data_IF_583722518711
#
_entry.id   IF_583722518711
#
_cell.length_a   1.000
_cell.length_b   1.000
_cell.length_c   1.000
_cell.angle_alpha   90.00
_cell.angle_beta   90.00
_cell.angle_gamma   90.00
#
_symmetry.space_group_name_H-M   'P 1'
#
loop_
_entity.id
_entity.type
_entity.pdbx_description
1 polymer ?
#
# COMPACT_ATOMS: atom_id res chain seq x y z
N UNK A 1 8.68 2.81 -16.77
CA UNK A 1 8.83 4.04 -15.88
C UNK A 1 9.04 4.24 -14.41
N UNK A 2 9.90 4.59 -13.94
CA UNK A 2 10.75 4.51 -12.49
C UNK A 2 10.34 5.98 -12.40
N UNK A 3 10.03 6.71 -11.55
CA UNK A 3 9.99 7.76 -10.47
C UNK A 3 11.24 7.67 -9.30
N UNK A 4 12.03 8.96 -9.33
CA UNK A 4 12.41 9.21 -8.07
C UNK A 4 12.61 10.09 -7.60
N UNK A 5 12.55 11.08 -7.91
CA UNK A 5 11.99 12.56 -7.16
C UNK A 5 10.18 12.92 -7.47
N UNK A 6 9.20 13.87 -6.09
CA UNK A 6 8.33 14.23 -6.59
C UNK A 6 8.34 15.50 -5.48
N UNK A 7 8.14 16.37 -6.25
CA UNK A 7 7.93 17.97 -5.78
C UNK A 7 6.94 18.63 -5.91
N UNK A 8 6.09 18.98 -4.08
CA UNK A 8 5.00 19.26 -4.23
C UNK A 8 4.61 20.63 -4.12
N UNK A 9 4.16 21.47 -4.29
CA UNK A 9 3.72 22.91 -3.56
C UNK A 9 1.86 23.40 -3.67
N UNK A 10 1.84 23.61 -2.58
CA UNK A 10 0.53 24.22 -2.46
C UNK A 10 -0.37 22.85 -2.81
N UNK A 11 -0.48 21.87 -2.77
CA UNK A 11 -1.17 20.65 -2.86
C UNK A 11 -1.81 19.94 -1.40
N UNK A 12 -2.98 20.38 -1.47
CA UNK A 12 -3.84 20.07 -0.21
C UNK A 12 -3.09 20.40 1.11
N UNK A 13 -2.46 19.43 1.95
CA UNK A 13 -1.70 19.51 2.92
C UNK A 13 -0.57 20.11 2.68
N UNK A 14 -0.01 19.91 2.00
CA UNK A 14 1.62 19.86 1.48
C UNK A 14 1.87 21.63 1.18
N UNK A 15 2.69 23.00 1.55
CA UNK A 15 2.99 23.78 1.15
C UNK A 15 4.24 23.54 0.05
N UNK A 16 5.01 22.89 0.80
CA UNK A 16 6.23 23.04 -0.28
C UNK A 16 6.93 21.58 0.61
N UNK A 17 6.63 20.78 -0.56
CA UNK A 17 7.71 19.40 0.12
C UNK A 17 7.76 18.48 -1.15
N UNK A 18 9.53 17.68 -0.97
CA UNK A 18 9.95 17.26 -1.75
C UNK A 18 10.06 15.46 -1.31
N UNK A 19 10.30 14.68 -2.01
CA UNK A 19 10.14 13.46 -1.91
C UNK A 19 10.96 12.60 -2.52
N UNK A 20 11.78 11.89 -1.97
CA UNK A 20 12.89 10.82 -3.14
C UNK A 20 12.35 9.54 -2.58
N UNK A 21 12.35 8.84 -3.85
CA UNK A 21 11.68 7.34 -4.03
C UNK A 21 12.51 6.11 -4.56
N UNK A 22 12.41 5.43 -3.72
CA UNK A 22 13.33 4.24 -3.66
C UNK A 22 12.67 3.46 -5.17
N UNK A 23 13.96 3.03 -5.91
CA UNK A 23 13.33 2.21 -7.23
C UNK A 23 12.83 0.97 -7.11
N UNK A 24 12.66 0.02 -6.22
CA UNK A 24 11.90 -0.67 -6.58
C UNK A 24 10.23 -0.57 -5.31
N UNK A 25 10.61 -0.19 -4.27
CA UNK A 25 9.65 -0.11 -3.42
C UNK A 25 9.63 1.00 -2.33
N UNK A 26 8.36 1.60 -2.02
CA UNK A 26 8.13 2.86 -1.21
C UNK A 26 6.97 2.61 -0.47
N UNK A 27 7.01 2.14 0.57
CA UNK A 27 6.22 2.90 1.90
C UNK A 27 5.50 3.96 2.99
N UNK A 28 4.89 4.71 2.54
CA UNK A 28 4.56 5.93 2.87
C UNK A 28 3.26 5.74 4.34
N UNK A 29 4.20 6.07 5.81
CA UNK A 29 3.55 6.45 6.30
C UNK A 29 3.21 7.73 7.27
N UNK A 30 2.29 7.45 8.35
CA UNK A 30 2.00 8.93 9.24
C UNK A 30 0.65 8.35 9.81
N UNK A 31 0.63 9.53 10.83
CA UNK A 31 -0.81 9.40 11.21
C UNK A 31 -2.24 9.88 10.42
N UNK A 32 -3.07 9.63 10.91
CA UNK A 32 -4.39 10.11 10.03
C UNK A 32 -4.14 11.62 10.02
N UNK A 33 -4.67 12.26 8.45
CA UNK A 33 -4.62 13.65 7.85
C UNK A 33 -3.15 14.02 7.43
N UNK A 34 -2.29 13.10 8.04
CA UNK A 34 -0.63 13.41 7.92
C UNK A 34 -0.50 14.27 5.89
N UNK A 35 -1.42 13.34 5.00
CA UNK A 35 -1.46 13.52 3.69
C UNK A 35 -1.19 12.52 2.89
N UNK A 36 -0.93 10.97 3.27
CA UNK A 36 -0.82 10.00 2.23
C UNK A 36 -1.57 9.56 1.61
N UNK A 37 -2.80 9.57 1.48
CA UNK A 37 -3.74 9.50 -0.05
C UNK A 37 -3.16 10.53 -0.84
N UNK A 38 -3.19 11.90 0.04
CA UNK A 38 -2.74 13.23 -0.95
C UNK A 38 -1.40 12.72 -1.93
N UNK A 39 -0.52 12.39 -1.15
CA UNK A 39 0.66 12.53 -2.18
C UNK A 39 0.66 11.09 -3.28
N UNK A 40 -0.01 10.09 -2.69
CA UNK A 40 -0.99 9.02 -3.67
C UNK A 40 -1.20 9.46 -4.96
N UNK A 41 -2.13 10.61 -4.68
CA UNK A 41 -3.25 11.58 -5.74
C UNK A 41 -2.34 12.16 -6.61
N UNK A 42 -1.47 12.93 -5.93
CA UNK A 42 -0.82 13.98 -6.74
C UNK A 42 0.12 12.94 -7.41
N UNK A 43 0.64 11.84 -6.99
CA UNK A 43 1.39 10.89 -7.97
C UNK A 43 0.94 10.46 -9.33
N UNK A 44 -0.54 10.24 -8.94
CA UNK A 44 -1.34 9.51 -9.84
C UNK A 44 -1.64 10.78 -11.44
N UNK A 45 -1.55 12.32 -10.77
CA UNK A 45 -1.67 13.42 -11.42
C UNK A 45 -0.32 13.59 -12.67
N UNK A 46 0.49 13.11 -12.40
CA UNK A 46 2.03 13.34 -13.03
C UNK A 46 2.25 11.75 -13.47
N UNK A 47 2.32 10.76 -13.24
CA UNK A 47 1.99 9.53 -13.72
C UNK A 47 1.02 9.79 -14.90
N UNK A 48 0.10 10.52 -15.14
CA UNK A 48 -0.77 10.61 -15.86
C UNK A 48 -0.93 11.42 -17.33
N UNK A 49 0.68 12.25 -17.22
CA UNK A 49 1.10 12.59 -18.42
C UNK A 49 1.26 12.15 -19.31
N UNK A 50 1.70 10.61 -18.76
CA UNK A 50 2.25 9.81 -20.17
C UNK A 50 1.00 9.45 -21.11
N UNK A 51 -0.13 9.25 -20.64
CA UNK A 51 -1.23 9.14 -21.29
C UNK A 51 -1.65 10.10 -22.37
N UNK A 52 -1.39 11.78 -22.24
CA UNK A 52 -1.42 12.72 -23.22
C UNK A 52 -0.71 12.23 -24.59
N UNK A 53 0.36 11.45 -24.49
CA UNK A 53 1.06 11.35 -26.09
C UNK A 53 0.49 10.32 -26.69
N UNK A 54 -0.59 9.89 -26.52
CA UNK A 54 -1.41 8.57 -27.23
C UNK A 54 -2.70 9.45 -27.95
N UNK A 55 -2.97 9.16 -28.88
CA UNK A 55 -4.01 9.49 -29.50
C UNK A 55 -5.62 9.84 -29.23
N UNK A 56 -5.52 7.91 -28.33
CA UNK A 56 -6.96 7.83 -28.11
C UNK A 56 -6.88 8.40 -25.99
N UNK A 57 -5.89 8.58 -25.59
CA UNK A 57 -5.75 9.13 -24.17
C UNK A 57 -6.20 7.55 -23.50
N UNK A 58 -5.91 6.87 -23.24
CA UNK A 58 -7.02 5.74 -22.50
C UNK A 58 -7.55 5.88 -21.11
N UNK A 59 -6.79 6.93 -20.58
CA UNK A 59 -7.27 7.15 -19.28
C UNK A 59 -6.93 8.72 -19.12
N UNK A 60 -7.44 9.33 -18.29
CA UNK A 60 -6.94 10.77 -17.68
C UNK A 60 -7.24 11.28 -16.23
N UNK A 61 -5.87 12.08 -15.52
CA UNK A 61 -6.07 12.22 -14.24
C UNK A 61 -5.50 13.94 -14.35
N UNK A 62 -6.67 14.74 -14.04
CA UNK A 62 -5.59 16.20 -14.00
C UNK A 62 -6.06 16.91 -12.16
N UNK A 63 -5.36 18.07 -12.21
CA UNK A 63 -5.48 18.68 -11.54
C UNK A 63 -6.88 19.36 -11.22
N UNK A 64 -7.73 19.05 -9.88
CA UNK A 64 -8.61 19.43 -9.44
C UNK A 64 -8.82 21.07 -8.80
N UNK A 65 -9.73 21.55 -9.02
CA UNK A 65 -9.83 22.68 -7.69
C UNK A 65 -9.61 22.23 -6.39
N UNK A 66 -9.98 21.09 -6.13
CA UNK A 66 -10.36 20.41 -4.15
C UNK A 66 -8.48 19.87 -4.27
N UNK A 67 -7.73 19.89 -5.20
CA UNK A 67 -5.95 19.67 -5.14
C UNK A 67 -5.41 21.20 -4.30
N UNK A 68 -5.97 22.26 -4.28
CA UNK A 68 -5.34 23.63 -3.60
C UNK A 68 -5.24 22.97 -2.39
N UNK A 69 -4.67 23.64 -1.49
CA UNK A 69 -3.68 24.29 -0.27
C UNK A 69 -5.06 25.06 -0.05
N UNK A 70 -5.95 25.32 1.34
CA UNK A 70 -6.24 25.92 1.91
C UNK A 70 -5.62 26.34 2.76
N UNK A 71 -5.39 27.80 3.25
CA UNK A 71 -4.57 28.21 4.09
C UNK A 71 -6.04 29.14 4.91
N UNK A 72 -5.77 28.84 6.09
CA UNK A 72 -6.44 29.55 7.61
C UNK A 72 -6.16 30.52 7.46
N UNK A 73 -7.04 31.79 7.25
CA UNK A 73 -6.44 33.40 7.83
C UNK A 73 -7.50 34.16 8.28
N UNK A 74 -7.07 34.83 9.10
CA UNK A 74 -8.13 35.79 10.10
C UNK A 74 -7.79 37.12 9.55
N UNK A 75 -8.82 37.78 9.03
CA UNK A 75 -8.71 39.07 8.56
C UNK A 75 -10.06 40.00 9.01
N UNK A 76 -9.79 41.39 9.52
CA UNK A 76 -10.78 41.89 10.36
C UNK A 76 -11.78 40.78 11.19
N UNK A 77 -11.06 40.11 12.39
CA UNK A 77 -11.71 39.18 13.59
C UNK A 77 -12.72 38.24 12.26
N UNK A 78 -12.70 37.92 11.45
CA UNK A 78 -13.43 36.73 10.35
C UNK A 78 -12.48 35.55 10.00
N UNK A 79 -12.40 34.58 10.65
CA UNK A 79 -11.99 33.26 9.73
C UNK A 79 -12.92 33.34 8.25
N UNK A 80 -11.49 33.27 7.49
CA UNK A 80 -11.07 32.94 5.84
C UNK A 80 -10.31 31.71 5.76
N UNK A 81 -10.73 30.89 4.63
CA UNK A 81 -9.58 30.12 3.67
C UNK A 81 -9.35 30.66 2.72
N UNK A 82 -8.13 30.44 2.34
CA UNK A 82 -7.84 31.54 1.39
C UNK A 82 -6.86 30.07 0.66
N UNK A 83 -6.93 29.72 -0.86
CA UNK A 83 -6.77 28.97 -1.85
C UNK A 83 -5.26 29.80 -2.15
N UNK A 84 -4.33 28.53 -2.16
CA UNK A 84 -3.14 29.01 -2.13
C UNK A 84 -1.96 28.92 -3.56
N UNK A 85 -2.76 29.39 -4.56
CA UNK A 85 -2.53 29.69 -6.26
C UNK A 85 -0.54 29.72 -5.98
N UNK A 86 -0.15 29.30 -7.16
CA UNK A 86 -0.74 27.91 -8.11
C UNK A 86 -0.32 26.53 -7.20
N UNK A 87 -1.19 25.83 -7.66
CA UNK A 87 -0.56 23.96 -7.12
C UNK A 87 0.33 23.70 -8.20
N UNK A 88 1.26 22.94 -7.71
CA UNK A 88 2.03 22.45 -8.69
C UNK A 88 2.56 20.80 -8.25
N UNK A 89 2.82 19.85 -9.20
CA UNK A 89 3.47 18.96 -9.02
C UNK A 89 4.47 18.63 -9.93
N UNK A 90 5.18 18.27 -9.68
CA UNK A 90 6.85 17.97 -10.41
C UNK A 90 6.88 16.69 -10.12
N UNK A 91 7.74 15.96 -11.40
CA UNK A 91 8.20 14.55 -10.90
C UNK A 91 9.19 14.80 -11.62
N UNK A 92 10.65 13.53 -11.24
CA UNK A 92 11.35 13.43 -12.21
C UNK A 92 11.51 11.74 -12.03
N UNK A 93 12.22 11.41 -12.97
CA UNK A 93 12.29 9.69 -13.19
C UNK A 93 12.93 9.15 -14.44
N UNK A 94 12.65 7.79 -14.85
CA UNK A 94 13.20 7.11 -15.91
C UNK A 94 12.19 6.77 -16.61
N UNK A 95 12.42 6.87 -17.90
CA UNK A 95 11.60 5.97 -18.77
C UNK A 95 12.00 5.31 -20.25
N UNK A 96 12.09 4.13 -20.08
CA UNK A 96 12.71 3.29 -21.42
C UNK A 96 14.08 3.76 -21.23
N UNK A 97 14.91 4.17 -20.15
CA UNK A 97 16.25 3.98 -19.87
C UNK A 97 16.60 6.05 -19.93
N UNK A 98 15.34 6.73 -20.31
CA UNK A 98 15.89 8.30 -20.22
C UNK A 98 15.23 9.14 -19.31
N UNK A 99 16.51 9.71 -18.86
CA UNK A 99 15.85 10.85 -17.46
C UNK A 99 15.15 11.84 -18.23
N UNK A 100 14.03 11.81 -17.28
CA UNK A 100 13.05 12.88 -18.17
C UNK A 100 12.57 13.64 -16.60
N UNK A 101 11.86 14.65 -16.83
CA UNK A 101 11.94 16.02 -15.51
C UNK A 101 10.37 16.44 -16.50
N UNK A 102 9.18 16.57 -15.57
CA UNK A 102 7.81 16.83 -15.97
C UNK A 102 7.02 17.30 -14.88
N UNK A 103 6.23 18.46 -15.24
CA UNK A 103 5.65 19.59 -13.93
C UNK A 103 4.31 19.39 -14.38
N UNK A 104 2.95 19.31 -13.56
CA UNK A 104 1.48 19.47 -13.91
C UNK A 104 1.06 20.58 -12.65
N UNK A 105 0.82 21.59 -13.33
CA UNK A 105 0.20 22.99 -12.58
C UNK A 105 -0.85 23.41 -12.63
N UNK A 106 -1.80 24.25 -12.03
CA UNK A 106 -2.83 24.93 -11.97
C UNK A 106 -2.61 26.47 -11.73
N UNK A 107 -3.15 26.82 -11.72
CA UNK A 107 -3.02 28.66 -11.80
C UNK A 107 -4.17 29.17 -10.81
N UNK A 108 -5.05 29.08 -11.35
CA UNK A 108 -6.49 29.34 -11.06
C UNK A 108 -7.50 28.52 -11.24
N UNK A 109 -9.22 28.82 -10.33
CA UNK A 109 -9.64 27.51 -10.22
C UNK A 109 -10.54 27.41 -11.50
N UNK A 110 -10.78 28.42 -12.58
CA UNK A 110 -10.88 28.49 -13.92
C UNK A 110 -9.93 27.54 -14.99
N UNK A 111 -8.34 28.42 -14.29
CA UNK A 111 -7.77 27.83 -15.26
C UNK A 111 -7.54 26.15 -15.79
N UNK A 112 -6.95 26.13 -17.14
CA UNK A 112 -7.00 24.42 -17.13
C UNK A 112 -4.96 24.26 -16.71
N UNK A 113 -5.48 23.13 -16.46
CA UNK A 113 -4.11 22.04 -15.84
C UNK A 113 -2.64 22.34 -17.29
N UNK A 114 -1.72 23.27 -16.75
CA UNK A 114 -0.34 22.97 -17.52
C UNK A 114 0.61 22.29 -17.65
N UNK A 115 1.05 22.24 -18.48
CA UNK A 115 2.27 21.30 -18.45
C UNK A 115 3.33 21.64 -18.96
N UNK A 116 3.99 21.70 -17.69
CA UNK A 116 5.72 22.52 -17.87
C UNK A 116 6.95 21.18 -18.05
N UNK A 117 7.70 21.75 -18.68
CA UNK A 117 8.77 20.26 -19.14
C UNK A 117 8.28 18.67 -19.71
N UNK A 118 6.85 18.99 -20.04
CA UNK A 118 6.54 17.67 -20.07
C UNK A 118 6.44 17.23 -21.46
N UNK A 119 6.77 17.90 -22.44
CA UNK A 119 7.24 17.81 -24.00
C UNK A 119 7.72 16.44 -24.22
N UNK A 120 9.52 15.72 -23.79
CA UNK A 120 9.61 15.03 -24.08
C UNK A 120 8.77 13.53 -23.50
N UNK A 121 8.44 14.00 -22.25
CA UNK A 121 7.33 12.62 -21.58
C UNK A 121 6.51 12.36 -22.93
N UNK A 122 5.56 13.29 -23.29
CA UNK A 122 4.92 13.28 -24.31
C UNK A 122 5.17 12.79 -25.33
N UNK A 123 6.13 13.04 -25.83
CA UNK A 123 7.14 13.16 -27.26
C UNK A 123 7.19 11.36 -27.32
N UNK A 124 7.92 10.76 -26.50
CA UNK A 124 8.01 9.11 -26.25
C UNK A 124 7.02 8.54 -26.10
N UNK A 125 5.88 8.74 -25.26
CA UNK A 125 4.75 8.23 -25.98
C UNK A 125 3.65 8.09 -27.32
N UNK A 126 4.16 9.44 -27.57
CA UNK A 126 3.60 9.23 -28.91
C UNK A 126 4.30 8.44 -30.15
N UNK A 127 5.93 8.57 -30.14
CA UNK A 127 6.26 7.94 -30.72
C UNK A 127 6.13 6.42 -30.23
N UNK A 128 5.75 5.82 -28.91
CA UNK A 128 5.42 4.80 -29.00
C UNK A 128 3.98 4.13 -29.43
N UNK A 129 3.11 5.14 -29.48
CA UNK A 129 1.74 4.67 -30.07
C UNK A 129 1.88 4.84 -31.75
N UNK A 130 2.72 5.36 -32.09
CA UNK A 130 3.06 5.22 -33.72
C UNK A 130 3.57 3.53 -33.58
N UNK A 131 4.25 3.24 -32.79
CA UNK A 131 5.20 1.92 -32.96
C UNK A 131 3.96 0.41 -32.23
N UNK A 132 2.98 0.78 -31.96
CA UNK A 132 1.95 0.00 -31.57
C UNK A 132 1.76 -1.67 -32.46
N UNK A 133 2.19 -1.63 -33.47
CA UNK A 133 2.28 -2.98 -34.51
C UNK A 133 3.61 -3.85 -33.86
N UNK A 134 4.93 -3.24 -33.28
CA UNK A 134 6.45 -3.35 -33.57
C UNK A 134 6.00 -4.18 -32.22
N UNK A 135 7.16 -5.10 -31.36
CA UNK A 135 7.22 -5.39 -30.31
C UNK A 135 7.79 -4.59 -29.18
N UNK A 136 7.52 -2.67 -28.68
CA UNK A 136 7.72 -2.22 -28.27
C UNK A 136 6.76 -1.90 -27.11
N UNK A 137 7.64 -2.05 -25.55
CA UNK A 137 7.39 -2.68 -24.22
C UNK A 137 6.59 -1.00 -23.87
N UNK A 138 5.40 -0.90 -23.38
CA UNK A 138 4.84 0.05 -22.62
C UNK A 138 4.99 -0.09 -21.11
N UNK A 139 5.79 0.93 -20.30
CA UNK A 139 5.21 0.80 -18.75
C UNK A 139 3.79 0.36 -18.36
N UNK A 140 4.01 -0.43 -17.24
CA UNK A 140 3.11 -0.89 -16.47
C UNK A 140 2.46 0.68 -15.59
N UNK A 141 1.10 1.58 -15.73
CA UNK A 141 0.22 2.54 -14.58
C UNK A 141 -0.45 1.78 -13.90
N UNK A 142 -0.63 1.87 -12.92
CA UNK A 142 -1.60 1.59 -11.77
C UNK A 142 -2.03 2.21 -10.92
N UNK A 143 -3.25 2.31 -10.31
CA UNK A 143 -3.88 3.39 -8.98
C UNK A 143 -4.86 2.71 -8.28
N UNK A 144 -4.71 2.13 -7.46
CA UNK A 144 -5.10 1.46 -6.20
C UNK A 144 -6.13 2.25 -5.18
N UNK A 145 -6.67 2.31 -5.20
CA UNK A 145 -7.56 3.30 -3.78
C UNK A 145 -7.95 2.36 -2.90
N UNK A 146 -8.62 2.77 -1.68
CA UNK A 146 -9.43 2.21 -0.58
C UNK A 146 -10.72 1.58 -1.54
N UNK A 147 -11.42 2.41 -2.03
CA UNK A 147 -13.05 1.61 -2.90
C UNK A 147 -12.57 0.95 -3.67
N UNK A 148 -11.50 0.07 -3.85
CA UNK A 148 -11.03 -0.72 -5.15
C UNK A 148 -12.10 -1.94 -5.00
N UNK A 149 -12.41 -2.25 -3.96
CA UNK A 149 -13.31 -3.49 -3.95
C UNK A 149 -15.28 -3.24 -3.91
N UNK A 150 -15.41 -2.09 -3.74
CA UNK A 150 -16.89 -1.69 -3.75
C UNK A 150 -17.54 -1.57 -4.44
N UNK A 151 -16.56 -0.60 -5.57
CA UNK A 151 -17.15 -0.18 -6.48
C UNK A 151 -16.08 -0.28 -8.02
N UNK A 152 -17.03 -0.50 -9.21
CA UNK A 152 -16.30 -0.61 -10.17
C UNK A 152 -16.37 1.11 -10.86
N UNK A 153 -15.26 1.28 -11.84
CA UNK A 153 -15.44 2.50 -12.13
C UNK A 153 -16.27 2.85 -12.69
N UNK A 154 -16.83 4.35 -12.55
CA UNK A 154 -18.30 4.70 -13.02
C UNK A 154 -18.69 4.41 -14.63
N UNK A 155 -17.32 4.24 -15.59
CA UNK A 155 -17.58 4.36 -16.51
C UNK A 155 -17.57 2.34 -17.27
N UNK A 156 -17.26 2.07 -16.66
CA UNK A 156 -17.73 0.21 -16.91
C UNK A 156 -18.77 0.16 -17.01
N UNK A 157 -19.17 -0.23 -18.87
CA UNK A 157 -20.35 -0.45 -18.88
C UNK A 157 -20.38 -2.28 -19.47
N UNK A 158 -20.03 -3.00 -18.98
CA UNK A 158 -19.45 -4.30 -19.50
C UNK A 158 -20.18 -5.09 -18.53
N UNK A 159 -21.30 -5.63 -19.53
CA UNK A 159 -21.93 -7.29 -19.43
C UNK A 159 -20.52 -8.09 -19.37
N UNK A 160 -20.78 -9.04 -18.46
CA UNK A 160 -19.74 -10.04 -18.91
C UNK A 160 -20.64 -11.24 -20.06
N UNK A 161 -21.21 -10.66 -20.71
CA UNK A 161 -22.17 -11.18 -21.85
C UNK A 161 -20.69 -10.86 -23.41
N UNK A 162 -20.27 -12.14 -24.19
CA UNK A 162 -18.69 -12.74 -24.34
C UNK A 162 -18.15 -11.83 -25.66
N UNK A 163 -18.88 -11.09 -26.15
CA UNK A 163 -18.99 -10.16 -27.68
C UNK A 163 -17.91 -8.91 -27.67
N UNK A 164 -16.50 -9.08 -27.51
CA UNK A 164 -15.91 -7.42 -27.29
C UNK A 164 -15.84 -6.68 -29.12
N UNK A 165 -16.75 -6.21 -29.39
CA UNK A 165 -16.70 -5.85 -30.59
C UNK A 165 -15.96 -5.32 -31.43
N UNK A 166 -14.61 -4.84 -30.65
CA UNK A 166 -13.58 -3.85 -31.22
C UNK A 166 -12.15 -4.21 -30.98
N UNK A 167 -11.97 -4.23 -31.83
CA UNK A 167 -10.18 -5.23 -32.31
C UNK A 167 -9.52 -5.01 -30.84
N UNK A 168 -8.73 -5.73 -30.38
CA UNK A 168 -8.26 -5.29 -29.12
C UNK A 168 -6.71 -4.83 -29.18
N UNK A 169 -6.35 -3.59 -28.49
CA UNK A 169 -5.54 -2.85 -28.30
C UNK A 169 -4.31 -3.01 -26.91
N UNK A 170 -3.17 -2.90 -27.49
CA UNK A 170 -2.01 -2.94 -26.35
C UNK A 170 -3.02 -1.56 -25.29
N UNK A 171 -2.89 -0.96 -25.79
CA UNK A 171 -3.29 0.23 -25.20
C UNK A 171 -4.56 0.09 -24.32
N UNK A 172 -5.45 -0.86 -24.38
CA UNK A 172 -6.41 -1.18 -23.69
C UNK A 172 -5.93 -1.82 -22.08
N UNK A 173 -4.47 -2.12 -21.92
CA UNK A 173 -3.95 -2.42 -20.49
C UNK A 173 -4.22 -0.61 -20.07
N UNK A 174 -4.42 0.21 -20.52
CA UNK A 174 -3.82 1.26 -19.84
C UNK A 174 -5.30 1.93 -19.77
N UNK A 175 -6.57 1.16 -19.43
CA UNK A 175 -7.94 1.33 -19.19
C UNK A 175 -8.45 1.46 -17.85
N UNK A 176 -8.42 2.95 -16.93
CA UNK A 176 -8.62 2.77 -15.78
C UNK A 176 -7.44 2.50 -15.07
N UNK A 177 -6.49 2.86 -15.39
CA UNK A 177 -5.06 2.90 -15.10
C UNK A 177 -4.84 3.74 -13.64
N UNK A 178 -5.90 5.00 -13.34
CA UNK A 178 -5.36 5.95 -13.01
C UNK A 178 -6.72 6.12 -12.06
N UNK A 179 -7.59 5.57 -12.22
CA UNK A 179 -8.92 5.44 -11.36
C UNK A 179 -8.32 4.58 -10.17
N UNK A 180 -8.91 4.91 -8.92
CA UNK A 180 -8.81 4.33 -7.74
C UNK A 180 -9.56 2.71 -7.72
N UNK A 181 -10.26 3.01 -8.58
CA UNK A 181 -11.32 1.88 -8.79
C UNK A 181 -11.10 0.40 -9.01
N UNK A 182 -11.24 -0.73 -9.44
CA UNK A 182 -11.01 -2.10 -10.29
C UNK A 182 -12.47 -2.32 -10.31
N UNK A 183 -12.13 -2.42 -12.74
CA UNK A 183 -13.05 -2.92 -13.06
C UNK A 183 -13.55 -4.16 -12.98
N UNK A 184 -13.52 -4.49 -11.90
CA UNK A 184 -13.63 -6.10 -11.73
C UNK A 184 -14.88 -6.91 -12.57
N UNK A 185 -15.67 -6.17 -13.26
CA UNK A 185 -16.46 -6.92 -14.31
C UNK A 185 -16.04 -6.96 -15.51
N UNK A 186 -15.02 -5.90 -16.37
CA UNK A 186 -14.20 -6.32 -16.84
C UNK A 186 -12.87 -7.13 -17.09
N UNK A 187 -12.78 -7.66 -15.63
CA UNK A 187 -11.44 -7.92 -15.36
C UNK A 187 -12.32 -10.12 -15.21
N UNK A 188 -13.71 -10.01 -14.89
CA UNK A 188 -14.38 -11.27 -15.13
C UNK A 188 -14.83 -11.55 -16.49
N UNK A 189 -15.24 -10.58 -17.16
CA UNK A 189 -16.07 -11.11 -18.68
C UNK A 189 -14.33 -11.19 -19.63
N UNK A 190 -13.07 -10.61 -19.16
CA UNK A 190 -11.59 -11.11 -19.97
C UNK A 190 -11.21 -12.55 -19.75
N UNK A 191 -11.53 -12.90 -18.31
CA UNK A 191 -11.61 -14.38 -18.13
C UNK A 191 -12.26 -15.13 -18.65
N UNK A 192 -13.93 -15.27 -19.09
CA UNK A 192 -14.92 -16.06 -19.60
C UNK A 192 -14.43 -16.13 -20.76
N UNK A 193 -13.93 -15.07 -21.49
CA UNK A 193 -13.71 -14.83 -23.05
C UNK A 193 -12.42 -15.61 -23.36
N UNK A 194 -10.94 -15.82 -22.37
CA UNK A 194 -10.13 -16.10 -22.55
C UNK A 194 -10.22 -17.90 -22.68
N UNK A 195 -11.21 -18.30 -21.43
CA UNK A 195 -11.09 -19.63 -20.46
C UNK A 195 -12.31 -20.20 -21.74
N UNK A 196 -13.04 -19.67 -22.56
CA UNK A 196 -14.07 -19.69 -23.87
C UNK A 196 -12.81 -20.04 -24.96
N UNK A 197 -11.83 -19.45 -25.10
CA UNK A 197 -10.77 -19.33 -26.31
C UNK A 197 -10.06 -20.94 -26.10
N UNK A 198 -9.60 -21.22 -24.76
CA UNK A 198 -8.73 -22.03 -24.43
C UNK A 198 -9.98 -23.40 -24.56
N UNK A 199 -11.41 -23.58 -24.50
CA UNK A 199 -11.78 -24.28 -24.75
C UNK A 199 -12.00 -25.00 -25.97
N UNK A 200 -12.55 -23.76 -27.33
CA UNK A 200 -12.35 -23.43 -28.53
C UNK A 200 -11.09 -24.57 -29.23
N UNK A 201 -9.95 -23.90 -28.77
CA UNK A 201 -8.72 -24.50 -29.62
C UNK A 201 -8.18 -25.74 -28.38
N UNK A 202 -8.97 -25.66 -27.54
CA UNK A 202 -8.30 -27.44 -27.16
C UNK A 202 -6.84 -26.50 -26.18
N UNK A 203 -6.39 -25.53 -25.82
CA UNK A 203 -5.14 -25.30 -25.85
C UNK A 203 -5.13 -23.79 -24.52
N UNK A 204 -4.66 -24.05 -23.80
CA UNK A 204 -4.92 -22.90 -22.87
C UNK A 204 -4.29 -21.51 -23.41
N UNK A 205 -4.71 -20.53 -23.50
CA UNK A 205 -3.72 -19.50 -23.97
C UNK A 205 -2.46 -18.82 -22.99
N UNK A 206 -1.90 -18.42 -23.83
CA UNK A 206 -0.37 -18.11 -22.99
C UNK A 206 -0.98 -17.07 -21.84
N UNK A 207 -1.77 -15.88 -22.29
CA UNK A 207 -2.20 -14.86 -21.44
C UNK A 207 -2.82 -15.19 -20.65
N UNK A 208 -3.38 -15.81 -20.27
CA UNK A 208 -4.44 -16.70 -19.51
C UNK A 208 -3.49 -16.85 -18.39
N UNK A 209 -2.64 -18.08 -18.45
CA UNK A 209 -2.08 -19.11 -18.14
C UNK A 209 -1.17 -18.21 -17.20
N UNK A 210 -0.63 -16.85 -17.28
CA UNK A 210 0.73 -15.80 -16.80
C UNK A 210 -0.37 -15.46 -16.10
N UNK A 211 -1.42 -15.04 -16.07
CA UNK A 211 -2.37 -13.83 -14.97
C UNK A 211 -2.75 -14.96 -13.88
N UNK A 212 -3.21 -16.33 -14.48
CA UNK A 212 -3.62 -17.26 -13.33
C UNK A 212 -2.62 -17.45 -12.18
N UNK A 213 -1.31 -17.68 -13.14
CA UNK A 213 0.19 -18.31 -12.26
C UNK A 213 0.40 -16.76 -11.53
N UNK A 214 0.38 -15.79 -11.73
CA UNK A 214 0.65 -14.45 -10.60
C UNK A 214 -0.75 -14.54 -9.79
N UNK A 215 -1.89 -14.77 -9.76
CA UNK A 215 -2.87 -14.82 -8.40
C UNK A 215 -2.63 -15.94 -7.83
N UNK A 216 -2.24 -17.22 -8.49
CA UNK A 216 -2.03 -18.42 -7.64
C UNK A 216 -0.66 -18.28 -6.77
N UNK A 217 0.48 -17.55 -7.17
CA UNK A 217 1.93 -17.14 -6.29
C UNK A 217 1.34 -16.79 -4.86
N UNK A 218 0.55 -15.01 -5.22
CA UNK A 218 0.16 -14.60 -4.54
C UNK A 218 -0.81 -14.59 -3.31
N UNK A 219 -1.44 -15.83 -3.34
CA UNK A 219 -2.57 -16.32 -2.44
C UNK A 219 -1.94 -17.61 -1.87
N UNK A 220 -2.19 -17.70 -0.61
CA UNK A 220 -2.16 -19.29 0.74
C UNK A 220 -2.47 -19.87 0.28
N UNK A 221 -2.15 -21.21 -0.42
CA UNK A 221 -2.67 -22.22 -0.61
C UNK A 221 -3.63 -22.09 -1.46
N UNK A 222 -3.70 -21.35 -2.72
CA UNK A 222 -4.33 -21.44 -3.71
C UNK A 222 -4.15 -22.57 -5.19
N UNK A 223 -4.64 -23.31 -5.46
CA UNK A 223 -4.27 -24.17 -6.19
C UNK A 223 -4.93 -24.43 -7.47
N UNK A 224 -6.38 -24.01 -7.54
CA UNK A 224 -7.05 -23.49 -9.09
C UNK A 224 -7.83 -22.45 -9.06
N UNK A 225 -8.08 -21.56 -10.46
CA UNK A 225 -8.91 -20.57 -10.53
C UNK A 225 -9.64 -20.68 -12.04
N UNK A 226 -11.01 -20.89 -11.76
CA UNK A 226 -11.72 -21.10 -12.86
C UNK A 226 -12.97 -19.64 -13.37
N UNK A 227 -13.56 -19.59 -14.33
CA UNK A 227 -14.01 -19.17 -14.70
C UNK A 227 -15.57 -19.51 -14.63
N UNK A 228 -16.40 -19.67 -13.72
CA UNK A 228 -17.80 -20.67 -13.75
C UNK A 228 -19.00 -19.83 -14.84
N UNK A 229 -19.24 -19.93 -15.70
CA UNK A 229 -20.64 -19.42 -17.06
C UNK A 229 -21.90 -19.15 -16.12
N UNK A 230 -22.19 -20.02 -15.14
CA UNK A 230 -23.24 -20.40 -14.75
C UNK A 230 -23.67 -18.84 -13.31
N UNK A 231 -22.74 -18.76 -12.83
CA UNK A 231 -22.41 -17.28 -11.58
C UNK A 231 -22.08 -16.37 -12.15
N UNK A 232 -21.41 -16.52 -13.73
CA UNK A 232 -20.77 -15.09 -14.12
C UNK A 232 -19.50 -14.64 -12.97
N UNK A 233 -19.15 -15.28 -12.68
CA UNK A 233 -17.74 -15.07 -11.58
C UNK A 233 -16.58 -15.93 -11.72
N UNK A 234 -15.11 -15.19 -11.21
CA UNK A 234 -14.06 -16.58 -10.69
C UNK A 234 -14.42 -17.34 -9.61
N UNK A 235 -14.36 -18.87 -9.73
CA UNK A 235 -14.29 -19.03 -8.43
C UNK A 235 -12.92 -19.99 -8.41
N UNK A 236 -12.39 -19.95 -6.87
CA UNK A 236 -11.35 -20.34 -6.54
C UNK A 236 -11.07 -21.70 -5.68
N UNK A 237 -10.34 -22.71 -5.75
CA UNK A 237 -9.72 -23.79 -5.35
C UNK A 237 -8.75 -23.67 -4.46
N UNK A 238 -8.50 -23.94 -2.86
CA UNK A 238 -7.70 -23.50 -1.86
C UNK A 238 -7.68 -25.15 -0.70
N UNK A 239 -6.51 -25.37 -0.56
CA UNK A 239 -6.58 -26.09 0.40
C UNK A 239 -6.81 -27.70 -0.17
N UNK A 240 -7.05 -28.14 -1.31
CA UNK A 240 -8.04 -29.12 -1.48
C UNK A 240 -9.32 -29.34 -1.17
N UNK A 241 -9.79 -27.94 -0.77
CA UNK A 241 -11.16 -27.86 -0.39
C UNK A 241 -12.14 -27.75 -1.24
N UNK A 242 -13.63 -27.64 -1.12
CA UNK A 242 -14.61 -27.53 -1.92
C UNK A 242 -14.11 -25.53 -3.04
N UNK A 243 -14.12 -25.70 -4.13
CA UNK A 243 -14.33 -24.12 -4.89
C UNK A 243 -15.19 -23.25 -4.29
N UNK A 244 -14.58 -22.20 -4.09
CA UNK A 244 -15.31 -20.55 -3.35
C UNK A 244 -15.15 -19.92 -4.56
N UNK A 245 -16.65 -19.05 -5.09
CA UNK A 245 -17.12 -18.07 -5.63
C UNK A 245 -16.18 -17.16 -4.96
N UNK A 246 -16.07 -16.28 -5.61
CA UNK A 246 -15.23 -14.54 -5.42
C UNK A 246 -15.79 -13.90 -4.54
N UNK A 247 -17.46 -13.99 -4.51
CA UNK A 247 -18.68 -13.29 -3.87
C UNK A 247 -18.24 -13.97 -2.70
N UNK A 248 -17.73 -14.63 -2.41
CA UNK A 248 -17.73 -15.54 -0.59
C UNK A 248 -16.27 -15.69 -0.18
N UNK A 249 -15.17 -15.45 -1.17
CA UNK A 249 -13.92 -15.09 0.01
C UNK A 249 -14.49 -14.14 0.76
N UNK A 250 -13.15 -13.65 1.55
CA UNK A 250 -12.93 -13.00 2.92
C UNK A 250 -12.24 -11.39 2.19
N UNK A 251 -13.04 -10.28 2.39
CA UNK A 251 -12.60 -8.99 2.29
C UNK A 251 -11.20 -8.39 1.57
N UNK A 252 -9.56 -9.40 2.21
CA UNK A 252 -8.41 -9.14 2.19
C UNK A 252 -8.02 -10.18 1.07
N UNK A 253 -9.04 -11.15 0.83
CA UNK A 253 -8.45 -12.13 -0.05
C UNK A 253 -8.83 -11.68 -1.17
N UNK A 254 -10.36 -10.58 -1.80
CA UNK A 254 -10.71 -10.12 -2.40
C UNK A 254 -10.04 -9.01 -3.44
N UNK A 255 -9.72 -8.60 -2.54
CA UNK A 255 -8.78 -7.24 -2.73
C UNK A 255 -7.28 -7.93 -3.16
N UNK A 256 -6.47 -8.50 -3.00
CA UNK A 256 -5.38 -9.16 -3.19
C UNK A 256 -5.55 -9.71 -4.46
N UNK A 257 -7.01 -10.61 -4.93
CA UNK A 257 -6.76 -11.59 -5.99
C UNK A 257 -7.24 -10.44 -7.13
N UNK A 258 -7.86 -9.62 -6.67
CA UNK A 258 -8.29 -8.42 -7.97
C UNK A 258 -7.29 -7.53 -8.86
N UNK A 259 -6.38 -6.80 -7.17
CA UNK A 259 -5.07 -5.88 -7.19
C UNK A 259 -4.29 -6.99 -8.55
N UNK A 260 -3.92 -8.11 -7.91
CA UNK A 260 -2.55 -8.87 -8.61
C UNK A 260 -3.15 -9.25 -10.03
N UNK A 261 -4.81 -9.75 -10.20
CA UNK A 261 -5.19 -10.35 -11.46
C UNK A 261 -5.49 -9.09 -12.21
N UNK A 262 -5.84 -7.50 -12.23
CA UNK A 262 -5.99 -6.36 -12.69
C UNK A 262 -4.30 -6.03 -13.22
N UNK A 263 -3.40 -6.34 -12.40
CA UNK A 263 -2.03 -5.53 -12.45
C UNK A 263 -1.50 -6.71 -13.75
N UNK A 264 -1.57 -7.90 -13.59
CA UNK A 264 -1.32 -9.25 -14.38
C UNK A 264 -1.76 -8.78 -15.49
N UNK A 265 -3.42 -8.85 -15.41
CA UNK A 265 -4.09 -8.73 -16.67
C UNK A 265 -3.52 -7.17 -17.80
N UNK A 266 -2.83 -5.94 -17.18
CA UNK A 266 -3.13 -4.97 -17.80
C UNK A 266 -1.23 -5.28 -18.20
N UNK A 267 -0.94 -5.97 -17.49
CA UNK A 267 0.84 -6.10 -18.29
C UNK A 267 0.86 -7.08 -19.18
N UNK A 268 -0.02 -8.34 -19.47
CA UNK A 268 -0.04 -8.86 -20.52
C UNK A 268 -1.22 -8.43 -21.93
N UNK A 269 -1.63 -7.00 -22.13
CA UNK A 269 -2.33 -6.49 -22.31
C UNK A 269 -1.70 -5.52 -23.55
N UNK A 270 -0.60 -4.71 -22.65
CA UNK A 270 0.09 -3.89 -22.55
C UNK A 270 1.61 -4.50 -23.33
N UNK A 271 2.10 -5.55 -23.20
CA UNK A 271 3.11 -6.22 -23.85
C UNK A 271 3.06 -7.65 -24.26
N UNK A 272 1.97 -7.82 -25.25
CA UNK A 272 2.14 -9.40 -25.35
C UNK A 272 3.21 -9.66 -25.71
N UNK A 273 3.92 -9.42 -26.00
CA UNK A 273 5.36 -9.80 -27.22
C UNK A 273 6.18 -10.61 -26.05
N UNK A 274 6.23 -10.41 -24.67
CA UNK A 274 7.16 -10.51 -24.08
C UNK A 274 6.46 -11.89 -23.46
N UNK A 275 5.66 -12.53 -23.75
CA UNK A 275 5.47 -13.92 -23.38
C UNK A 275 5.32 -14.25 -21.99
N UNK A 276 6.08 -15.28 -21.21
CA UNK A 276 6.09 -16.10 -20.68
C UNK A 276 6.52 -14.94 -19.54
N UNK A 277 7.84 -14.11 -19.74
CA UNK A 277 8.23 -13.37 -19.56
C UNK A 277 7.91 -11.92 -18.80
N UNK A 278 6.81 -11.42 -19.19
CA UNK A 278 5.62 -10.08 -19.33
C UNK A 278 5.87 -9.61 -17.60
N UNK A 279 5.68 -10.51 -16.70
CA UNK A 279 5.28 -10.28 -15.46
C UNK A 279 6.86 -9.69 -14.84
N UNK A 280 7.84 -10.70 -15.20
CA UNK A 280 9.29 -10.58 -14.80
C UNK A 280 9.91 -9.19 -15.63
N UNK A 281 9.20 -8.67 -16.50
CA UNK A 281 10.13 -7.85 -17.82
C UNK A 281 9.59 -6.38 -17.74
N UNK A 282 8.31 -6.52 -17.58
CA UNK A 282 7.21 -5.09 -17.92
C UNK A 282 8.10 -4.27 -16.70
N UNK A 283 8.50 -2.79 -16.80
CA UNK A 283 8.52 -2.03 -15.97
C UNK A 283 7.51 -1.42 -15.62
N UNK A 284 7.36 -0.42 -14.51
CA UNK A 284 6.03 0.13 -14.34
C UNK A 284 5.94 0.88 -12.93
N UNK A 285 5.14 1.87 -11.96
CA UNK A 285 4.64 2.20 -11.29
C UNK A 285 3.14 1.90 -10.79
N UNK A 286 2.98 1.56 -9.51
CA UNK A 286 1.76 1.15 -9.02
C UNK A 286 1.42 1.94 -8.17
N UNK A 287 0.50 2.25 -7.71
CA UNK A 287 -0.29 3.11 -6.44
C UNK A 287 -0.87 2.29 -5.58
N UNK A 288 -1.05 2.21 -4.41
CA UNK A 288 -1.53 1.73 -3.58
C UNK A 288 -2.30 2.26 -2.42
N UNK A 289 -3.11 2.44 -1.89
CA UNK A 289 -3.72 3.58 -1.19
C UNK A 289 -4.08 2.11 0.13
N UNK A 290 -3.93 2.46 1.17
CA UNK A 290 -4.08 1.16 2.08
C UNK A 290 -3.67 -0.12 1.87
N UNK A 291 -2.46 -0.51 1.73
CA UNK A 291 -1.94 -2.47 1.25
C UNK A 291 -2.68 -3.03 2.02
N UNK A 292 -2.70 -3.09 3.08
CA UNK A 292 -3.03 -3.41 4.52
C UNK A 292 -4.37 -3.53 4.92
N UNK A 293 -5.25 -2.86 3.39
CA UNK A 293 -7.02 -3.33 4.34
C UNK A 293 -7.23 -4.09 3.91
N UNK A 294 -7.94 -4.55 5.31
CA UNK A 294 -8.93 -5.88 5.33
C UNK A 294 -7.81 -7.16 5.28
N UNK A 295 -6.32 -7.04 5.09
CA UNK A 295 -5.86 -8.10 5.03
C UNK A 295 -5.52 -8.52 6.55
N UNK A 296 -5.49 -9.40 6.76
CA UNK A 296 -5.28 -10.42 8.29
C UNK A 296 -3.13 -10.37 8.45
N UNK A 297 -2.99 -9.95 9.28
CA UNK A 297 -1.36 -9.94 10.28
C UNK A 297 -0.44 -10.89 9.70
N UNK A 298 -0.96 -11.89 9.47
CA UNK A 298 0.15 -13.35 9.01
C UNK A 298 0.76 -12.23 7.38
N UNK A 299 -0.56 -12.22 6.42
CA UNK A 299 -0.41 -11.72 5.27
C UNK A 299 0.10 -10.38 4.99
N UNK A 300 -0.03 -9.44 5.94
CA UNK A 300 0.27 -8.46 5.62
C UNK A 300 2.18 -7.97 5.89
N UNK A 301 2.84 -9.19 6.28
CA UNK A 301 4.12 -9.70 6.29
C UNK A 301 4.71 -10.12 5.25
N UNK A 302 3.85 -10.89 4.39
CA UNK A 302 4.61 -11.32 2.72
C UNK A 302 4.25 -10.84 1.87
N UNK A 303 3.39 -9.61 1.78
CA UNK A 303 2.74 -9.42 0.36
C UNK A 303 3.42 -8.37 -0.22
N UNK A 304 4.58 -7.49 0.51
CA UNK A 304 5.37 -6.95 0.11
C UNK A 304 6.71 -8.18 -0.80
N UNK A 305 6.79 -9.17 -0.21
CA UNK A 305 7.55 -9.87 -0.87
C UNK A 305 7.02 -10.65 -2.21
N UNK A 306 5.80 -11.07 -1.80
CA UNK A 306 5.03 -12.14 -2.70
C UNK A 306 4.91 -10.77 -4.14
N UNK A 307 4.69 -9.89 -3.91
CA UNK A 307 4.51 -8.30 -5.09
C UNK A 307 5.65 -8.52 -5.29
N UNK A 308 6.98 -8.09 -4.75
CA UNK A 308 8.12 -7.92 -5.34
C UNK A 308 9.05 -9.30 -6.70
N UNK A 309 8.74 -10.43 -5.99
CA UNK A 309 8.48 -11.85 -6.45
C UNK A 309 8.03 -12.18 -7.68
N UNK A 310 6.51 -11.64 -7.92
CA UNK A 310 5.61 -11.31 -9.07
C UNK A 310 5.66 -10.48 -10.15
N UNK A 311 6.41 -9.04 -9.67
CA UNK A 311 6.49 -7.89 -10.24
C UNK A 311 8.07 -7.35 -9.73
N UNK A 312 8.77 -7.49 -10.50
CA UNK A 312 10.49 -7.48 -9.95
C UNK A 312 10.55 -6.67 -10.59
N UNK A 313 9.94 -5.75 -11.77
CA UNK A 313 10.43 -4.78 -12.33
C UNK A 313 9.41 -3.48 -12.12
N UNK A 314 8.59 -3.47 -11.00
CA UNK A 314 7.56 -2.61 -11.05
C UNK A 314 8.13 -1.61 -9.82
N UNK A 315 7.67 -0.51 -9.90
CA UNK A 315 7.95 0.65 -8.52
C UNK A 315 6.71 0.02 -7.71
N UNK A 316 6.48 -0.02 -6.79
CA UNK A 316 5.26 0.14 -5.79
C UNK A 316 5.36 1.17 -4.81
N UNK A 317 4.35 2.38 -4.96
CA UNK A 317 4.29 3.31 -4.26
C UNK A 317 2.87 3.12 -3.27
N UNK A 318 3.26 2.71 -1.91
CA UNK A 318 2.46 2.21 -1.15
C UNK A 318 1.69 2.98 0.07
N UNK A 319 0.62 3.09 0.69
CA UNK A 319 0.72 3.60 2.29
C UNK A 319 -0.09 2.75 3.29
N UNK A 320 -0.19 3.00 4.15
CA UNK A 320 0.13 1.61 4.84
C UNK A 320 -0.19 2.57 6.43
N UNK A 321 -1.49 2.06 7.43
CA UNK A 321 -1.44 2.28 8.95
C UNK A 321 -0.99 1.39 9.99
N UNK A 322 -0.54 -0.39 8.92
CA UNK A 322 -0.11 -1.16 9.71
C UNK A 322 1.39 -1.24 10.03
N UNK A 323 1.51 -1.52 11.01
CA UNK A 323 3.37 -1.49 11.70
C UNK A 323 3.96 -2.74 10.67
N UNK A 324 2.92 -4.04 10.90
CA UNK A 324 3.68 -5.30 10.12
C UNK A 324 4.38 -5.15 9.16
N UNK A 325 4.03 -4.18 8.16
CA UNK A 325 4.35 -3.55 6.86
C UNK A 325 5.80 -3.28 6.92
N UNK A 326 5.64 -2.18 7.89
CA UNK A 326 6.67 -1.52 8.26
C UNK A 326 8.29 -2.18 8.43
N UNK A 327 7.65 -3.38 9.23
CA UNK A 327 9.00 -4.70 9.75
C UNK A 327 9.15 -5.14 8.68
N UNK A 328 8.36 -5.21 7.42
CA UNK A 328 8.78 -5.94 6.36
C UNK A 328 9.41 -6.12 5.29
N UNK A 329 9.89 -4.46 5.05
CA UNK A 329 10.70 -3.43 4.29
C UNK A 329 11.88 -4.28 4.64
N UNK A 330 13.16 -3.95 3.14
CA UNK A 330 14.39 -4.94 3.41
C UNK A 330 15.10 -3.62 3.93
N UNK A 331 14.79 -2.03 3.93
CA UNK A 331 15.89 -1.57 4.27
C UNK A 331 14.87 -0.19 4.27
N UNK A 332 15.72 0.81 5.21
CA UNK A 332 14.82 1.92 6.09
C UNK A 332 14.46 3.02 4.49
N UNK A 333 15.36 2.75 3.25
CA UNK A 333 15.35 4.11 2.09
C UNK A 333 13.92 3.67 1.82
N UNK A 334 13.23 2.43 1.99
CA UNK A 334 11.71 1.83 1.48
C UNK A 334 10.83 2.55 2.31
N UNK A 335 11.23 3.64 3.47
CA UNK A 335 10.03 4.26 4.29
C UNK A 335 10.13 5.84 4.03
N UNK A 336 8.41 6.32 3.84
CA UNK A 336 8.73 7.48 3.74
C UNK A 336 7.69 8.08 4.90
N UNK A 337 8.27 8.45 6.12
CA UNK A 337 7.35 9.09 7.09
C UNK A 337 6.86 10.40 6.87
N UNK A 338 5.67 10.49 6.79
CA UNK A 338 5.03 11.98 6.53
C UNK A 338 5.32 13.33 8.20
N UNK A 339 5.71 12.38 9.11
CA UNK A 339 5.23 13.53 10.20
C UNK A 339 6.72 13.83 10.64
N UNK A 340 7.99 13.64 10.05
CA UNK A 340 9.14 14.01 10.42
C UNK A 340 9.89 13.75 11.15
N UNK A 341 9.66 12.52 11.60
CA UNK A 341 10.53 11.55 12.63
C UNK A 341 11.96 11.06 11.35
N UNK A 342 12.61 10.74 11.74
CA UNK A 342 14.24 10.03 11.30
C UNK A 342 13.84 9.12 10.90
N UNK A 343 14.04 8.69 9.47
CA UNK A 343 14.18 7.14 8.90
C UNK A 343 15.38 6.46 9.35
N UNK A 344 15.99 6.79 9.83
CA UNK A 344 17.39 5.63 10.36
C UNK A 344 17.45 4.56 11.29
N UNK A 345 16.09 5.21 11.78
CA UNK A 345 16.17 4.19 13.12
C UNK A 345 14.84 3.37 13.30
N UNK A 346 13.79 4.14 12.46
CA UNK A 346 12.52 2.52 12.15
C UNK A 346 12.67 1.39 11.63
N UNK A 347 13.48 1.04 10.87
CA UNK A 347 13.34 -0.34 10.32
C UNK A 347 13.86 -1.50 11.44
N UNK A 348 14.45 -0.95 12.55
CA UNK A 348 15.02 -2.02 13.33
C UNK A 348 14.23 -2.28 14.65
N UNK A 349 13.27 -1.22 14.54
CA UNK A 349 12.36 -1.05 15.90
C UNK A 349 11.53 -2.08 16.29
N UNK A 350 11.21 -2.46 17.77
CA UNK A 350 10.18 -2.73 18.25
C UNK A 350 8.61 -2.40 17.53
N UNK A 351 7.94 -3.90 17.73
CA UNK A 351 6.77 -3.01 17.32
C UNK A 351 6.19 -2.18 17.74
N UNK A 352 6.24 -2.04 19.03
CA UNK A 352 5.71 -1.13 20.09
C UNK A 352 6.44 0.43 19.80
N UNK A 353 7.18 0.30 19.36
CA UNK A 353 8.11 1.70 19.28
C UNK A 353 7.91 2.37 18.27
N UNK A 354 7.47 1.23 17.14
CA UNK A 354 6.97 1.85 15.32
C UNK A 354 5.53 2.26 16.16
N UNK A 355 4.60 2.05 16.78
CA UNK A 355 3.18 1.90 16.93
C UNK A 355 3.34 3.32 17.92
N UNK A 356 3.75 3.23 19.01
CA UNK A 356 4.22 4.42 19.84
C UNK A 356 4.46 5.72 19.21
N UNK A 357 5.66 5.97 18.51
CA UNK A 357 6.57 6.79 17.63
C UNK A 357 5.76 6.91 16.62
N UNK A 358 5.66 6.37 15.34
CA UNK A 358 4.93 7.08 13.88
C UNK A 358 3.55 6.91 14.04
N UNK A 359 2.50 5.80 14.57
CA UNK A 359 1.22 5.61 14.64
C UNK A 359 0.25 6.67 15.76
N UNK A 360 0.97 7.12 16.73
CA UNK A 360 0.26 7.97 17.68
C UNK A 360 -0.53 7.49 18.32
N UNK A 361 -0.37 5.88 18.57
CA UNK A 361 -0.85 4.94 19.56
C UNK A 361 -0.34 5.06 20.88
N UNK A 362 -0.97 6.05 22.02
CA UNK A 362 -0.54 5.86 23.05
C UNK A 362 -1.06 4.62 23.82
N UNK A 363 -0.47 3.77 24.02
CA UNK A 363 -0.65 2.75 25.13
C UNK A 363 -1.34 3.20 26.66
N UNK A 364 -2.28 3.41 26.58
CA UNK A 364 -2.90 4.19 28.45
C UNK A 364 -2.78 2.71 29.31
N UNK A 365 -3.49 1.71 28.97
CA UNK A 365 -3.74 1.01 29.70
C UNK A 365 -2.70 -0.11 30.12
N UNK A 366 -1.78 -0.69 29.39
CA UNK A 366 -0.37 -1.52 29.16
C UNK A 366 0.46 -0.62 29.43
N UNK A 367 0.52 0.73 29.55
CA UNK A 367 1.25 1.43 30.01
C UNK A 367 1.65 1.56 31.55
N UNK A 368 0.57 2.36 31.97
CA UNK A 368 0.04 2.23 32.89
C UNK A 368 0.39 0.62 34.03
N UNK A 369 -0.39 -0.14 33.55
CA UNK A 369 -0.38 -1.41 34.21
C UNK A 369 1.51 -1.95 34.39
N UNK A 370 1.84 -1.41 33.16
CA UNK A 370 3.47 -1.69 33.14
C UNK A 370 4.14 -0.96 33.99
N UNK A 371 4.20 0.39 34.14
CA UNK A 371 4.91 1.22 35.21
C UNK A 371 4.68 1.28 36.50
N UNK A 372 2.93 0.83 36.85
CA UNK A 372 2.91 0.28 38.22
C UNK A 372 3.50 -0.69 38.70
N UNK A 373 3.63 -1.82 37.73
CA UNK A 373 4.33 -3.01 37.82
C UNK A 373 5.77 -2.75 38.59
N UNK A 374 6.67 -1.83 37.51
CA UNK A 374 7.90 -1.48 37.43
C UNK A 374 8.09 -1.10 38.89
N UNK A 375 6.85 0.07 39.16
CA UNK A 375 6.91 0.61 40.53
C UNK A 375 7.47 0.07 41.56
N UNK A 376 6.17 -1.08 41.60
CA UNK A 376 5.99 -2.22 42.59
C UNK A 376 7.16 -3.00 42.80
N UNK A 377 7.67 -3.18 41.89
CA UNK A 377 9.05 -4.40 41.76
C UNK A 377 10.10 -3.95 42.32
N UNK A 378 10.00 -2.11 42.06
CA UNK A 378 11.57 -1.15 42.22
C UNK A 378 11.13 -1.58 44.10
N UNK A 379 10.36 -0.48 44.21
CA UNK A 379 9.71 -0.78 45.41
C UNK A 379 9.80 -2.47 46.36
N UNK A 380 9.94 -3.00 45.88
CA UNK A 380 9.64 -4.06 46.54
C UNK A 380 11.32 -4.86 46.63
N UNK A 381 12.10 -4.67 45.74
CA UNK A 381 13.41 -4.81 45.59
C UNK A 381 14.18 -3.62 46.79
N UNK A 382 13.31 -2.56 46.83
CA UNK A 382 14.30 -1.25 47.80
C UNK A 382 13.78 -1.96 49.14
N UNK A 383 12.53 -2.30 49.98
CA UNK A 383 12.33 -2.74 50.84
C UNK A 383 13.34 -3.92 51.12
N UNK A 384 12.85 -5.05 50.09
CA UNK A 384 13.98 -6.37 50.39
C UNK A 384 15.43 -6.11 51.08
N UNK A 385 16.27 -4.86 50.47
CA UNK A 385 17.55 -4.36 50.53
C UNK A 385 17.66 -3.76 52.34
N UNK A 386 16.04 -2.97 52.65
CA UNK A 386 16.37 -2.56 53.66
C UNK A 386 16.03 -3.63 55.05
N UNK A 387 15.03 -4.67 54.40
CA UNK A 387 14.92 -5.78 55.28
C UNK A 387 16.15 -6.29 55.90
N UNK A 388 16.53 -6.84 55.10
CA UNK A 388 18.22 -7.36 54.87
C UNK A 388 19.15 -6.65 56.57
N UNK A 389 19.13 -5.60 56.51
CA UNK A 389 19.69 -4.44 57.18
C UNK A 389 19.06 -4.07 58.80
N UNK A 390 17.64 -4.84 58.82
CA UNK A 390 17.19 -4.80 59.91
C UNK A 390 16.31 -6.15 60.83
N UNK A 391 16.27 -5.40 62.59
CA UNK A 391 16.84 -6.41 63.25
C UNK A 391 15.33 -7.23 63.96
N UNK A 392 15.69 -8.73 63.64
CA UNK A 392 13.96 -9.43 64.17
C UNK A 392 12.64 -8.81 64.09
N UNK A 393 12.86 -8.14 64.60
CA UNK A 393 11.32 -7.58 65.35
C UNK A 393 10.32 -6.69 64.38
N UNK A 394 11.38 -6.55 63.39
CA UNK A 394 10.08 -5.54 62.04
C UNK A 394 9.74 -6.83 61.01
N UNK A 395 10.44 -7.63 61.07
CA UNK A 395 10.57 -8.75 59.86
C UNK A 395 9.47 -9.37 59.33
N UNK A 396 8.36 -9.51 60.66
CA UNK A 396 6.85 -9.82 60.15
C UNK A 396 6.06 -8.46 59.52
N UNK A 397 6.94 -7.51 59.64
CA UNK A 397 6.07 -5.88 59.11
C UNK A 397 6.53 -5.98 57.48
N UNK A 398 7.37 -6.15 57.23
CA UNK A 398 8.29 -6.38 56.00
C UNK A 398 7.51 -7.36 54.91
N UNK A 399 7.43 -8.28 56.06
CA UNK A 399 6.30 -9.57 55.10
C UNK A 399 5.33 -9.22 54.63
N UNK A 400 4.51 -8.69 55.62
CA UNK A 400 3.36 -8.05 54.89
C UNK A 400 3.44 -6.87 53.97
N UNK A 401 4.39 -6.01 54.27
CA UNK A 401 4.38 -4.88 53.29
C UNK A 401 4.99 -5.97 51.52
N UNK A 402 5.38 -6.82 51.24
CA UNK A 402 6.39 -7.53 50.57
C UNK A 402 5.18 -7.82 49.67
N UNK A 403 4.08 -8.81 50.94
CA UNK A 403 3.17 -9.29 50.11
C UNK A 403 1.97 -8.55 49.82
N UNK A 404 2.03 -7.21 50.00
CA UNK A 404 1.04 -5.99 49.63
C UNK A 404 1.67 -5.64 48.30
N UNK A 405 2.76 -5.69 48.42
CA UNK A 405 3.06 -5.32 46.61
C UNK A 405 2.90 -6.51 45.84
N UNK A 406 2.96 -7.50 45.95
CA UNK A 406 2.48 -8.63 44.88
C UNK A 406 1.25 -8.42 44.96
N UNK A 407 0.14 -8.91 45.78
CA UNK A 407 -1.43 -8.93 45.44
C UNK A 407 -1.83 -8.22 44.27
N UNK A 408 -1.44 -6.96 44.15
CA UNK A 408 -2.02 -6.59 42.89
C UNK A 408 -1.76 -7.42 41.33
N UNK A 409 -0.73 -8.06 41.52
CA UNK A 409 -0.19 -8.61 39.88
C UNK A 409 -0.33 -10.45 40.11
N UNK A 410 -1.32 -10.73 41.12
CA UNK A 410 -1.20 -12.42 41.51
C UNK A 410 -1.27 -13.06 39.94
N UNK A 411 -2.25 -12.47 39.40
CA UNK A 411 -2.45 -13.20 37.79
C UNK A 411 -1.24 -13.20 36.93
N UNK A 412 0.14 -12.70 37.30
CA UNK A 412 1.21 -12.96 36.49
C UNK A 412 2.16 -13.89 36.75
N UNK A 413 2.35 -15.40 36.80
CA UNK A 413 2.96 -16.43 37.60
C UNK A 413 4.70 -15.84 37.25
N UNK A 414 4.83 -15.63 36.14
CA UNK A 414 6.36 -15.13 35.91
C UNK A 414 7.09 -14.46 36.96
N UNK A 415 6.07 -12.76 36.76
CA UNK A 415 6.49 -11.74 37.66
C UNK A 415 6.59 -12.17 39.51
N UNK A 416 6.01 -12.91 39.54
CA UNK A 416 5.94 -13.56 41.08
C UNK A 416 6.83 -14.41 41.79
N UNK A 417 7.01 -15.41 40.35
CA UNK A 417 8.40 -16.25 40.48
C UNK A 417 9.32 -15.62 40.18
N UNK A 418 10.10 -14.74 39.90
CA UNK A 418 10.99 -13.79 39.42
C UNK A 418 11.22 -13.43 41.10
N UNK A 419 10.44 -12.51 41.72
CA UNK A 419 10.38 -11.92 42.95
C UNK A 419 10.61 -12.97 44.38
N UNK A 420 9.77 -13.78 44.34
CA UNK A 420 10.46 -14.91 45.17
C UNK A 420 11.25 -15.47 45.26
N UNK A 421 11.93 -15.71 43.88
CA UNK A 421 13.32 -16.05 43.63
C UNK A 421 14.59 -15.01 44.51
N UNK A 422 13.87 -13.79 44.41
CA UNK A 422 15.05 -12.77 44.80
C UNK A 422 14.94 -12.98 46.34
N UNK A 423 13.90 -12.80 47.04
CA UNK A 423 13.07 -12.92 47.98
C UNK A 423 14.12 -14.14 48.92
N UNK A 424 13.93 -15.42 48.59
CA UNK A 424 14.79 -16.58 48.56
C UNK A 424 16.64 -16.43 48.84
N UNK A 425 16.52 -15.74 47.76
CA UNK A 425 18.49 -15.40 47.84
C UNK A 425 18.44 -14.60 48.02
N UNK A 426 17.84 -13.48 49.09
CA UNK A 426 18.94 -13.03 50.03
C UNK A 426 18.01 -13.12 51.68
N UNK A 427 17.16 -13.24 51.57
CA UNK A 427 16.06 -14.01 53.17
C UNK A 427 16.41 -14.85 53.77
N UNK A 428 16.80 -16.04 53.25
CA UNK A 428 17.17 -17.24 53.13
C UNK A 428 15.97 -18.74 53.45
N UNK A 429 14.55 -17.72 53.37
CA UNK A 429 13.38 -18.97 53.45
C UNK A 429 12.06 -18.19 52.62
#
# INVERSE_FOLDING_TARGET
>A
MNLKEIKLKNFRCFEEQSFQLHPEFNLIVGINGSGKTALLDAISVVIATWLLGFRNRPDKKSLSTGDVRLKYVVKNDEPQFIESWPVTVKAEGTINDKDVRWERSKHSESGNTRYGNASELISLAHDLDGKLGEDVSLPLISYYGTMRLWQDPRQSKVRPDVVIKKKPSPLDGYRHCVDPRIATRELVAWFASQEWSAYQHRKEPLMLRVVRDAILSCIDKAEHLSYDPKRKELVLTRDSSDPQPFSTLSDGLRCVLAMVADIAQKMVKLNPHLGEKVLRETAGVVLVDELDLHLHPKWQKRIIEDLRTTFPRIQFICTTHSPFLIQALRSGEELLVLDGQPIAQLANKPLKEIAEGIMGVENSETSHRYQKMKESGKRYLELLDEAELSPDDKLEEFKRQLADCIAPYADNPAYQAILEMERIKKLGS
#
